data_IF_738155824663
#
_entry.id   IF_738155824663
#
_cell.length_a   1.000
_cell.length_b   1.000
_cell.length_c   1.000
_cell.angle_alpha   90.00
_cell.angle_beta   90.00
_cell.angle_gamma   90.00
#
_symmetry.space_group_name_H-M   'P 1'
#
loop_
_entity.id
_entity.type
_entity.pdbx_description
1 polymer ?
#
# COMPACT_ATOMS: atom_id res chain seq x y z
N UNK A 1 51.54 23.88 -14.35
CA UNK A 1 50.97 23.38 -15.27
C UNK A 1 50.59 21.88 -14.99
N UNK A 2 49.48 21.80 -14.34
CA UNK A 2 48.56 20.75 -13.81
C UNK A 2 47.95 20.27 -15.46
N UNK A 3 48.05 19.46 -15.80
CA UNK A 3 47.31 18.74 -17.27
C UNK A 3 45.62 18.22 -16.67
N UNK A 4 44.85 19.06 -16.86
CA UNK A 4 43.47 18.53 -17.01
C UNK A 4 43.49 17.02 -17.37
N UNK A 5 42.74 15.91 -17.09
CA UNK A 5 42.42 15.07 -17.20
C UNK A 5 42.05 14.76 -18.92
N UNK A 6 41.96 14.26 -19.79
CA UNK A 6 41.52 14.13 -21.10
C UNK A 6 40.33 13.21 -21.06
N UNK A 7 39.06 14.06 -20.76
CA UNK A 7 37.56 12.31 -20.87
C UNK A 7 38.08 12.50 -22.57
N UNK A 8 37.95 11.61 -22.39
CA UNK A 8 37.52 10.40 -23.47
C UNK A 8 36.64 9.85 -24.02
N UNK A 9 35.26 11.17 -24.25
CA UNK A 9 34.06 10.22 -24.64
C UNK A 9 34.48 9.20 -25.71
N UNK A 10 34.43 8.05 -25.00
CA UNK A 10 34.00 6.62 -25.83
C UNK A 10 32.77 6.07 -25.90
N UNK A 11 32.12 6.78 -26.97
CA UNK A 11 30.65 6.54 -26.67
C UNK A 11 30.83 5.51 -27.96
N UNK A 12 30.45 4.03 -27.76
CA UNK A 12 30.28 2.92 -29.29
C UNK A 12 29.13 3.36 -29.70
N UNK A 13 28.85 4.49 -30.37
CA UNK A 13 28.07 5.14 -31.02
C UNK A 13 27.37 4.27 -32.49
N UNK A 14 27.26 3.33 -32.46
CA UNK A 14 26.83 2.19 -33.42
C UNK A 14 24.74 2.81 -34.15
N UNK A 15 25.16 4.29 -34.42
CA UNK A 15 24.14 5.05 -34.99
C UNK A 15 24.53 4.91 -36.31
N UNK A 16 23.00 4.24 -37.27
CA UNK A 16 22.97 3.88 -38.69
C UNK A 16 23.75 3.52 -39.96
N UNK A 17 24.14 2.12 -39.16
CA UNK A 17 25.06 1.45 -40.00
C UNK A 17 24.58 0.38 -40.94
N UNK A 18 23.62 0.39 -42.04
CA UNK A 18 23.72 -0.62 -42.94
C UNK A 18 22.86 -2.07 -43.56
N UNK A 19 21.71 -1.98 -44.07
CA UNK A 19 21.13 -3.34 -44.33
C UNK A 19 20.76 -4.41 -43.53
N UNK A 20 19.69 -4.98 -43.67
CA UNK A 20 18.96 -6.22 -43.00
C UNK A 20 19.85 -7.41 -43.27
N UNK A 21 20.48 -7.78 -42.01
CA UNK A 21 21.48 -9.36 -42.03
C UNK A 21 22.55 -9.36 -41.42
N UNK A 22 22.49 -7.74 -40.85
CA UNK A 22 23.72 -7.94 -39.40
C UNK A 22 24.26 -8.39 -38.55
N UNK A 23 24.70 -9.10 -37.88
CA UNK A 23 25.55 -9.05 -36.75
C UNK A 23 26.69 -7.84 -35.94
N UNK A 24 26.37 -7.85 -34.60
CA UNK A 24 27.77 -7.46 -33.66
C UNK A 24 28.03 -8.37 -33.35
N UNK A 25 29.17 -8.96 -32.57
CA UNK A 25 30.00 -9.64 -32.15
C UNK A 25 30.88 -9.29 -31.12
N UNK A 26 30.57 -8.97 -29.79
CA UNK A 26 31.19 -8.49 -28.96
C UNK A 26 32.21 -9.73 -27.77
N UNK A 27 32.77 -9.94 -27.48
CA UNK A 27 33.46 -11.02 -26.54
C UNK A 27 34.66 -10.23 -25.73
N UNK A 28 34.67 -11.46 -24.88
CA UNK A 28 35.89 -10.72 -24.04
C UNK A 28 36.31 -8.81 -23.49
N UNK A 29 35.09 -8.36 -23.29
CA UNK A 29 35.10 -7.09 -23.70
C UNK A 29 35.22 -6.46 -22.33
N UNK A 30 35.63 -4.94 -21.88
CA UNK A 30 35.84 -4.53 -20.55
C UNK A 30 34.99 -3.11 -20.89
N UNK A 31 33.78 -2.31 -20.21
CA UNK A 31 33.29 -1.62 -20.14
C UNK A 31 33.46 -0.99 -18.49
N UNK A 32 34.43 0.19 -18.49
CA UNK A 32 34.39 0.76 -17.51
C UNK A 32 34.01 2.19 -17.53
N UNK A 33 33.94 3.19 -16.26
CA UNK A 33 33.61 4.25 -15.92
C UNK A 33 33.13 5.22 -17.39
N UNK A 34 32.03 4.51 -18.26
CA UNK A 34 31.12 4.85 -19.26
C UNK A 34 30.36 5.69 -18.12
N UNK A 35 30.51 7.03 -17.67
CA UNK A 35 29.95 8.04 -16.88
C UNK A 35 29.86 8.97 -19.09
N UNK A 36 28.39 8.67 -19.54
CA UNK A 36 27.97 9.46 -19.96
C UNK A 36 27.27 10.70 -19.60
N UNK A 37 27.72 12.19 -19.90
CA UNK A 37 27.03 12.66 -19.23
C UNK A 37 26.03 13.54 -19.92
N UNK A 38 25.32 12.53 -20.83
CA UNK A 38 23.86 12.69 -21.48
C UNK A 38 23.23 11.47 -21.36
N UNK A 39 21.66 12.13 -21.69
CA UNK A 39 20.82 10.93 -21.37
C UNK A 39 20.88 9.78 -22.31
N UNK A 40 21.98 9.05 -23.13
CA UNK A 40 22.21 8.59 -24.35
C UNK A 40 23.19 6.95 -24.21
N UNK A 41 22.40 6.19 -24.05
CA UNK A 41 22.71 4.91 -24.11
C UNK A 41 23.96 4.44 -25.09
N UNK A 42 24.60 3.56 -25.10
CA UNK A 42 25.59 2.86 -24.94
C UNK A 42 25.57 2.49 -26.15
N UNK A 43 24.67 1.04 -26.38
CA UNK A 43 23.83 0.52 -26.72
C UNK A 43 22.32 0.91 -27.86
N UNK A 44 22.41 1.64 -28.75
CA UNK A 44 21.11 2.19 -29.72
C UNK A 44 20.78 1.13 -30.65
N UNK A 45 19.67 0.98 -31.27
CA UNK A 45 19.48 0.24 -32.40
C UNK A 45 18.14 0.56 -33.03
N UNK A 46 18.10 1.06 -33.96
CA UNK A 46 16.46 1.55 -34.58
C UNK A 46 16.61 0.44 -35.96
N UNK A 47 17.32 -0.19 -35.80
CA UNK A 47 17.10 -1.50 -37.20
C UNK A 47 17.42 -2.79 -37.10
N UNK A 48 17.03 -4.01 -37.83
CA UNK A 48 17.21 -5.07 -37.38
C UNK A 48 18.49 -5.77 -37.55
N UNK A 49 18.75 -5.11 -36.20
CA UNK A 49 20.55 -6.31 -36.04
C UNK A 49 19.97 -7.24 -34.72
N UNK A 50 21.43 -8.37 -35.10
CA UNK A 50 21.61 -9.19 -33.84
C UNK A 50 22.74 -8.93 -33.43
N UNK A 51 22.34 -8.95 -32.25
CA UNK A 51 24.01 -8.85 -31.16
C UNK A 51 24.17 -9.70 -29.90
N UNK A 52 25.55 -10.28 -29.96
CA UNK A 52 25.66 -11.06 -29.48
C UNK A 52 26.93 -10.77 -28.40
N UNK A 53 26.57 -11.02 -27.27
CA UNK A 53 27.73 -10.14 -26.24
C UNK A 53 28.07 -11.47 -25.73
N UNK A 54 29.36 -11.75 -25.37
CA UNK A 54 29.85 -12.61 -24.91
C UNK A 54 31.00 -12.13 -23.57
N UNK A 55 31.36 -13.14 -22.76
CA UNK A 55 32.35 -13.45 -22.15
C UNK A 55 32.73 -11.43 -21.39
N UNK A 56 32.02 -10.69 -21.16
CA UNK A 56 32.42 -9.10 -20.91
C UNK A 56 31.43 -8.70 -19.72
N UNK A 57 32.13 -7.75 -19.35
CA UNK A 57 32.08 -6.86 -17.83
C UNK A 57 32.06 -5.78 -18.23
N UNK A 58 30.69 -5.26 -17.25
CA UNK A 58 30.32 -3.93 -17.51
C UNK A 58 29.98 -2.88 -16.34
N UNK A 59 30.86 -2.13 -15.90
CA UNK A 59 30.72 -1.37 -14.59
C UNK A 59 31.14 0.28 -14.78
N UNK A 60 30.16 0.74 -13.66
CA UNK A 60 29.94 2.02 -13.84
C UNK A 60 29.34 2.67 -15.31
N UNK A 61 28.44 1.97 -15.14
CA UNK A 61 27.95 2.25 -17.01
C UNK A 61 26.61 2.89 -16.64
N UNK A 62 26.24 3.83 -17.74
CA UNK A 62 24.75 4.38 -17.48
C UNK A 62 23.63 3.85 -18.81
N UNK A 63 23.98 2.49 -18.99
CA UNK A 63 22.51 2.13 -19.74
C UNK A 63 22.38 1.41 -21.07
N UNK A 64 21.79 0.88 -21.56
CA UNK A 64 21.55 0.02 -22.86
C UNK A 64 19.61 0.64 -23.09
N UNK A 65 19.47 1.20 -24.34
CA UNK A 65 17.99 1.50 -24.39
C UNK A 65 17.76 0.98 -25.69
N UNK A 66 16.24 1.52 -26.11
CA UNK A 66 16.31 1.72 -27.28
C UNK A 66 16.64 0.42 -28.51
N UNK A 67 15.62 -0.78 -28.21
CA UNK A 67 16.24 -1.99 -28.42
C UNK A 67 15.07 -2.08 -29.47
N UNK A 68 15.16 -1.26 -31.14
CA UNK A 68 14.30 -1.77 -31.72
C UNK A 68 14.48 -2.65 -32.76
N UNK A 69 13.65 -3.99 -33.07
CA UNK A 69 13.94 -4.55 -33.56
C UNK A 69 15.19 -6.02 -33.80
N UNK A 70 15.85 -5.76 -32.66
CA UNK A 70 17.04 -6.31 -32.55
C UNK A 70 16.64 -7.95 -32.11
N UNK A 71 17.69 -8.89 -32.11
CA UNK A 71 17.94 -9.71 -31.57
C UNK A 71 18.82 -10.03 -30.64
N UNK A 72 18.88 -10.02 -29.47
CA UNK A 72 19.74 -9.66 -28.47
C UNK A 72 20.31 -10.99 -27.42
N UNK A 73 21.59 -11.30 -27.60
CA UNK A 73 22.06 -12.64 -26.99
C UNK A 73 23.15 -12.26 -26.25
N UNK A 74 23.01 -12.29 -24.31
CA UNK A 74 23.59 -12.11 -23.20
C UNK A 74 24.28 -13.09 -23.34
N UNK A 75 25.47 -13.43 -23.23
CA UNK A 75 26.06 -15.30 -22.72
C UNK A 75 26.99 -14.87 -21.55
N UNK A 76 26.77 -15.55 -20.28
CA UNK A 76 28.64 -15.50 -19.61
C UNK A 76 28.92 -13.77 -18.96
N UNK A 77 28.48 -12.82 -19.52
CA UNK A 77 28.48 -11.22 -18.68
C UNK A 77 28.34 -11.13 -17.58
N UNK A 78 28.88 -10.27 -16.98
CA UNK A 78 28.86 -9.34 -15.45
C UNK A 78 28.37 -7.96 -15.68
N UNK A 79 27.36 -7.40 -14.99
CA UNK A 79 27.10 -6.52 -14.92
C UNK A 79 27.20 -5.78 -13.45
N UNK A 80 28.10 -5.14 -13.16
CA UNK A 80 28.51 -4.78 -11.85
C UNK A 80 28.82 -3.46 -11.57
N UNK A 81 28.18 -2.65 -10.26
CA UNK A 81 27.83 -1.28 -9.38
C UNK A 81 27.41 0.19 -11.00
N UNK A 82 26.33 -0.63 -11.56
CA UNK A 82 25.68 0.50 -12.60
C UNK A 82 24.55 1.25 -11.90
N UNK A 83 24.25 2.26 -12.06
CA UNK A 83 23.49 3.42 -11.90
C UNK A 83 22.93 4.06 -13.08
N UNK A 84 21.89 3.95 -12.86
CA UNK A 84 20.29 4.53 -13.86
C UNK A 84 19.27 4.95 -13.32
N UNK A 85 18.17 5.85 -13.67
CA UNK A 85 16.98 6.52 -13.36
C UNK A 85 16.33 5.27 -13.13
N UNK A 86 16.60 4.39 -14.20
CA UNK A 86 15.85 2.91 -14.96
C UNK A 86 16.78 1.97 -15.20
N UNK A 87 16.57 0.65 -14.49
CA UNK A 87 17.40 -0.27 -15.86
C UNK A 87 19.41 -0.14 -15.37
N UNK A 88 19.29 0.03 -13.67
CA UNK A 88 20.61 0.30 -13.25
C UNK A 88 21.93 -0.54 -14.56
N UNK A 89 21.44 -1.58 -14.91
CA UNK A 89 22.07 -2.35 -15.93
C UNK A 89 21.68 -2.26 -17.07
N UNK A 90 20.40 -2.55 -17.52
CA UNK A 90 19.82 -2.87 -18.44
C UNK A 90 18.02 -2.22 -18.56
N UNK A 91 17.78 -1.39 -19.37
CA UNK A 91 16.83 -0.57 -19.84
C UNK A 91 16.17 -1.21 -21.22
N UNK A 92 15.12 -1.87 -21.23
CA UNK A 92 14.68 -2.51 -22.42
C UNK A 92 12.84 -1.89 -22.64
N UNK A 93 13.07 -1.43 -23.95
CA UNK A 93 11.70 -1.09 -23.98
C UNK A 93 11.27 -1.54 -25.86
N UNK A 94 10.08 -1.26 -25.72
CA UNK A 94 9.59 -1.97 -26.59
C UNK A 94 8.94 0.15 -27.89
N UNK A 95 9.07 -0.41 -28.99
CA UNK A 95 9.02 0.01 -29.55
C UNK A 95 7.68 -0.47 -30.48
N UNK A 96 6.54 0.57 -30.56
CA UNK A 96 5.01 0.54 -31.22
C UNK A 96 4.49 -0.26 -32.57
N UNK A 97 5.71 -0.31 -33.92
CA UNK A 97 5.57 -0.27 -34.57
C UNK A 97 5.86 -1.93 -35.62
N UNK A 98 6.52 -2.57 -35.07
CA UNK A 98 7.24 -3.84 -35.42
C UNK A 98 6.64 -5.31 -35.17
N UNK A 99 6.31 -5.97 -36.17
CA UNK A 99 6.19 -7.17 -36.60
C UNK A 99 7.03 -8.24 -36.96
N UNK A 100 8.23 -8.01 -36.18
CA UNK A 100 9.40 -8.83 -36.70
C UNK A 100 9.69 -9.45 -35.11
N UNK A 101 10.60 -10.66 -35.50
CA UNK A 101 10.79 -11.66 -35.01
C UNK A 101 12.37 -10.88 -33.74
N UNK A 102 11.31 -10.05 -32.96
CA UNK A 102 12.39 -9.72 -32.02
C UNK A 102 12.80 -11.02 -30.80
N UNK A 103 13.85 -10.92 -30.31
CA UNK A 103 13.94 -12.05 -29.42
C UNK A 103 15.30 -11.36 -28.23
N UNK A 104 14.97 -11.82 -27.34
CA UNK A 104 16.21 -11.62 -25.91
C UNK A 104 16.36 -12.85 -25.30
N UNK A 105 17.64 -13.45 -25.28
CA UNK A 105 18.47 -14.50 -24.57
C UNK A 105 19.33 -14.00 -23.68
N UNK A 106 18.88 -14.15 -22.40
CA UNK A 106 20.16 -14.43 -21.50
C UNK A 106 20.44 -15.37 -20.84
N UNK A 107 21.92 -15.84 -20.83
CA UNK A 107 22.64 -16.99 -20.38
C UNK A 107 23.81 -17.19 -19.25
N UNK A 108 23.51 -17.54 -18.38
CA UNK A 108 24.83 -17.52 -17.02
C UNK A 108 25.47 -15.81 -17.07
N UNK A 109 24.35 -14.91 -17.20
CA UNK A 109 24.95 -13.81 -16.72
C UNK A 109 24.91 -13.33 -14.99
N UNK A 110 25.50 -12.29 -14.63
CA UNK A 110 25.98 -11.82 -13.43
C UNK A 110 25.57 -10.52 -13.01
N UNK A 111 24.37 -9.82 -12.69
CA UNK A 111 23.68 -8.50 -12.21
C UNK A 111 24.15 -8.25 -10.58
N UNK A 112 25.09 -7.35 -10.11
CA UNK A 112 25.31 -7.83 -9.02
C UNK A 112 25.61 -6.45 -8.53
N UNK A 113 25.02 -5.40 -7.60
CA UNK A 113 25.46 -4.67 -6.78
C UNK A 113 24.66 -3.22 -7.72
N UNK A 114 23.94 -3.22 -8.51
CA UNK A 114 23.66 -2.21 -9.79
C UNK A 114 22.27 -1.37 -8.66
N UNK A 115 22.49 -0.29 -9.27
CA UNK A 115 21.16 0.45 -8.53
C UNK A 115 19.98 1.56 -9.74
N UNK A 116 18.85 1.55 -9.51
CA UNK A 116 17.85 2.68 -9.69
C UNK A 116 17.24 3.32 -8.93
N UNK A 117 16.96 4.62 -9.68
CA UNK A 117 16.40 5.72 -8.86
C UNK A 117 15.12 5.09 -9.12
N UNK A 118 14.55 5.22 -9.99
CA UNK A 118 13.14 4.63 -10.42
C UNK A 118 12.87 3.02 -9.87
N UNK A 119 13.27 2.26 -11.09
CA UNK A 119 12.51 0.79 -11.12
C UNK A 119 13.92 0.18 -11.66
N UNK A 120 13.67 -1.12 -11.63
CA UNK A 120 14.60 -2.14 -12.20
C UNK A 120 16.01 -1.97 -11.97
N UNK A 121 16.37 -2.29 -10.44
CA UNK A 121 18.23 -2.03 -10.42
C UNK A 121 18.90 -3.08 -10.44
N UNK A 122 18.68 -3.96 -11.49
CA UNK A 122 19.25 -4.77 -12.75
C UNK A 122 18.52 -4.44 -13.66
N UNK A 123 17.26 -4.59 -13.76
CA UNK A 123 16.67 -4.68 -15.28
C UNK A 123 15.74 -3.98 -14.90
N UNK A 124 15.45 -3.05 -16.17
CA UNK A 124 13.79 -2.40 -16.51
C UNK A 124 13.58 -3.10 -17.85
N UNK A 125 12.09 -3.70 -17.51
CA UNK A 125 11.61 -4.09 -19.73
C UNK A 125 10.27 -4.05 -19.32
N UNK A 126 9.78 -3.26 -20.47
CA UNK A 126 8.67 -3.07 -21.35
C UNK A 126 8.44 -3.85 -22.37
N UNK A 127 9.74 -4.60 -22.74
CA UNK A 127 9.57 -5.64 -23.73
C UNK A 127 8.35 -6.66 -23.44
N UNK A 128 7.82 -6.58 -24.21
CA UNK A 128 6.77 -7.77 -24.44
C UNK A 128 7.18 -9.22 -25.50
N UNK A 129 8.44 -9.21 -25.92
CA UNK A 129 9.66 -10.50 -26.92
C UNK A 129 10.21 -11.29 -25.70
N UNK A 130 11.29 -10.79 -24.67
CA UNK A 130 11.52 -11.15 -23.75
C UNK A 130 11.32 -13.04 -23.62
N UNK A 131 11.45 -14.06 -24.21
CA UNK A 131 11.31 -15.26 -24.49
C UNK A 131 12.20 -15.79 -23.24
N UNK A 132 11.45 -15.92 -21.96
CA UNK A 132 12.39 -16.58 -21.00
C UNK A 132 12.45 -18.18 -21.14
N UNK A 133 11.74 -19.12 -21.57
CA UNK A 133 12.13 -20.33 -22.09
C UNK A 133 13.98 -20.51 -22.70
N UNK A 134 14.03 -19.31 -23.19
CA UNK A 134 15.96 -19.39 -23.78
C UNK A 134 16.78 -18.77 -22.52
N UNK A 135 15.99 -18.16 -21.67
CA UNK A 135 16.99 -17.57 -20.84
C UNK A 135 17.22 -18.20 -19.76
N UNK A 136 18.29 -18.53 -19.24
CA UNK A 136 18.88 -19.85 -17.85
C UNK A 136 19.96 -19.10 -17.28
N UNK A 137 19.92 -19.60 -16.13
CA UNK A 137 21.27 -19.52 -15.41
C UNK A 137 21.82 -17.85 -14.57
N UNK A 138 20.52 -16.68 -14.71
CA UNK A 138 21.16 -15.56 -14.76
C UNK A 138 21.11 -15.47 -13.16
N UNK A 139 22.16 -14.51 -12.57
CA UNK A 139 22.37 -14.45 -10.93
C UNK A 139 22.07 -12.80 -10.44
N UNK A 140 21.39 -12.57 -9.56
CA UNK A 140 20.81 -11.19 -9.27
C UNK A 140 21.53 -11.07 -8.02
N UNK A 141 22.55 -10.22 -7.47
CA UNK A 141 22.86 -10.14 -6.15
C UNK A 141 22.58 -8.83 -5.60
N UNK A 142 22.27 -8.25 -4.47
CA UNK A 142 22.29 -7.25 -4.37
C UNK A 142 22.27 -6.00 -4.86
N UNK A 143 20.96 -6.02 -5.70
CA UNK A 143 20.34 -4.91 -6.78
C UNK A 143 19.24 -4.38 -5.84
N UNK A 144 19.20 -2.74 -5.94
CA UNK A 144 18.38 -2.15 -5.73
C UNK A 144 17.41 -1.14 -6.17
N UNK A 145 16.35 -1.01 -6.01
CA UNK A 145 15.35 0.35 -6.82
C UNK A 145 14.82 0.57 -5.98
N UNK A 146 14.78 2.24 -5.78
CA UNK A 146 14.27 3.07 -4.53
C UNK A 146 12.12 3.10 -4.44
N UNK A 147 12.35 2.71 -5.70
CA UNK A 147 10.87 2.12 -6.11
C UNK A 147 10.35 1.28 -5.75
N UNK A 148 10.28 0.32 -6.60
CA UNK A 148 10.06 -1.46 -7.15
C UNK A 148 11.02 -2.14 -7.87
N UNK A 149 11.13 -3.45 -7.52
CA UNK A 149 12.13 -4.55 -8.43
C UNK A 149 13.91 -4.46 -8.66
N UNK A 150 14.11 -4.27 -7.13
CA UNK A 150 15.64 -4.12 -7.24
C UNK A 150 16.16 -5.00 -8.20
N UNK A 151 15.83 -6.48 -8.41
CA UNK A 151 16.24 -7.21 -9.37
C UNK A 151 15.89 -6.72 -11.08
N UNK A 152 14.68 -7.31 -11.09
CA UNK A 152 13.94 -6.90 -12.23
C UNK A 152 12.45 -6.28 -12.11
N UNK A 153 12.56 -5.15 -13.58
CA UNK A 153 11.17 -4.22 -13.11
C UNK A 153 10.63 -4.67 -14.71
N UNK A 154 9.41 -5.44 -14.59
CA UNK A 154 8.91 -5.74 -15.91
C UNK A 154 7.05 -6.39 -15.92
N UNK A 155 6.68 -5.51 -16.92
CA UNK A 155 5.39 -5.65 -17.42
C UNK A 155 4.89 -6.68 -18.52
N UNK A 156 5.65 -7.18 -18.79
CA UNK A 156 5.12 -8.51 -19.55
C UNK A 156 5.62 -9.92 -19.39
N UNK A 157 6.44 -10.59 -17.91
CA UNK A 157 6.45 -11.72 -17.62
C UNK A 157 5.25 -12.24 -17.14
N UNK A 158 5.24 -13.86 -17.44
CA UNK A 158 4.26 -14.85 -16.61
C UNK A 158 5.12 -14.94 -15.32
N UNK A 159 4.44 -15.25 -13.98
CA UNK A 159 4.85 -14.99 -12.87
C UNK A 159 5.99 -16.71 -12.60
N UNK A 160 4.98 -17.40 -13.07
CA UNK A 160 5.70 -18.76 -13.14
C UNK A 160 7.30 -18.39 -13.70
N UNK A 161 7.48 -18.26 -14.97
CA UNK A 161 8.84 -17.99 -15.79
C UNK A 161 9.87 -17.30 -14.36
N UNK A 162 9.15 -16.16 -14.27
CA UNK A 162 10.20 -15.47 -13.38
C UNK A 162 10.79 -16.53 -12.29
N UNK A 163 9.98 -16.91 -11.44
CA UNK A 163 9.68 -17.65 -10.36
C UNK A 163 11.07 -19.16 -10.48
N UNK A 164 11.38 -19.32 -12.08
CA UNK A 164 11.69 -20.43 -12.19
C UNK A 164 13.46 -20.57 -12.03
N UNK A 165 13.74 -20.99 -10.77
CA UNK A 165 15.14 -21.24 -10.42
C UNK A 165 16.46 -21.70 -11.37
N UNK A 166 15.74 -22.67 -12.25
CA UNK A 166 16.62 -22.63 -13.62
C UNK A 166 16.98 -20.99 -14.25
N UNK A 167 16.14 -20.23 -14.81
CA UNK A 167 16.22 -18.84 -15.00
C UNK A 167 16.80 -18.29 -14.33
N UNK A 168 16.21 -17.82 -13.43
CA UNK A 168 16.62 -17.05 -12.32
C UNK A 168 16.88 -17.11 -11.04
N UNK A 169 18.10 -16.47 -10.35
CA UNK A 169 18.73 -16.93 -9.01
C UNK A 169 19.02 -15.36 -8.30
N UNK A 170 18.04 -14.99 -7.89
CA UNK A 170 17.99 -13.71 -6.77
C UNK A 170 18.64 -13.78 -5.05
N UNK A 171 19.57 -12.98 -4.88
CA UNK A 171 19.77 -12.96 -3.67
C UNK A 171 19.99 -11.93 -3.18
N UNK A 172 19.53 -11.17 -1.82
CA UNK A 172 20.10 -9.87 -1.35
C UNK A 172 19.56 -8.72 -2.10
N UNK A 173 18.91 -8.45 -3.01
CA UNK A 173 17.97 -7.76 -3.72
C UNK A 173 16.64 -6.99 -2.54
N UNK A 174 16.60 -5.46 -2.82
CA UNK A 174 15.32 -5.10 -2.03
C UNK A 174 14.14 -5.59 -2.02
N UNK A 175 13.50 -5.88 -3.51
CA UNK A 175 12.95 -6.32 -3.97
C UNK A 175 13.32 -7.67 -5.43
N UNK A 176 13.56 -8.58 -5.31
CA UNK A 176 13.74 -9.87 -6.41
C UNK A 176 13.57 -9.39 -7.87
N UNK A 177 11.82 -9.09 -7.83
CA UNK A 177 11.29 -8.46 -9.26
C UNK A 177 10.03 -7.84 -8.97
N UNK A 178 9.25 -7.51 -9.44
CA UNK A 178 8.21 -6.16 -9.87
C UNK A 178 7.38 -6.09 -10.83
N UNK A 179 6.51 -5.21 -10.73
CA UNK A 179 5.70 -4.65 -11.78
C UNK A 179 4.81 -3.57 -11.37
N UNK A 180 4.56 -2.59 -12.98
CA UNK A 180 3.29 -1.82 -12.17
C UNK A 180 2.03 -2.60 -11.26
N UNK A 181 1.57 -1.19 -10.56
CA UNK A 181 0.22 -1.81 -9.27
C UNK A 181 -0.60 -3.02 -10.45
N UNK A 182 -1.25 -3.88 -10.03
CA UNK A 182 -2.26 -4.77 -10.67
C UNK A 182 -3.42 -5.13 -10.00
N UNK A 183 -3.30 -5.36 -8.65
CA UNK A 183 -4.81 -5.37 -7.47
C UNK A 183 -4.68 -5.18 -6.92
N UNK A 184 -5.72 -4.39 -5.67
CA UNK A 184 -6.31 -3.99 -4.54
C UNK A 184 -7.12 -5.15 -4.40
N UNK A 185 -6.61 -5.27 -2.53
CA UNK A 185 -7.26 -6.33 -2.13
C UNK A 185 -7.62 -5.76 -0.51
N UNK A 186 -8.89 -5.88 0.26
CA UNK A 186 -9.04 -5.54 1.48
C UNK A 186 -8.49 -6.49 2.26
N UNK A 187 -7.84 -6.23 3.71
CA UNK A 187 -7.68 -7.25 5.00
C UNK A 187 -6.95 -8.31 4.61
N UNK A 188 -5.65 -8.33 4.44
CA UNK A 188 -4.93 -9.96 4.09
C UNK A 188 -5.63 -10.92 4.81
N UNK A 189 -6.52 -10.77 5.97
CA UNK A 189 -6.89 -11.98 6.43
C UNK A 189 -8.18 -12.41 5.96
N UNK A 190 -8.68 -11.50 5.13
CA UNK A 190 -10.40 -11.62 4.56
C UNK A 190 -10.50 -12.29 3.15
N UNK A 191 -9.56 -11.98 2.59
CA UNK A 191 -9.45 -12.56 0.83
C UNK A 191 -9.57 -13.87 0.47
N UNK A 192 -8.99 -14.81 1.07
CA UNK A 192 -8.82 -16.12 0.56
C UNK A 192 -10.22 -16.92 0.74
N UNK A 193 -11.22 -16.14 1.80
CA UNK A 193 -12.03 -17.57 2.77
C UNK A 193 -13.90 -16.63 2.44
N UNK A 194 -14.10 -15.76 1.55
CA UNK A 194 -15.32 -15.46 1.51
C UNK A 194 -15.88 -14.56 0.10
N UNK A 195 -17.25 -15.08 0.13
CA UNK A 195 -17.53 -14.27 -1.36
C UNK A 195 -18.48 -12.99 -1.09
N UNK A 196 -18.57 -13.07 0.26
CA UNK A 196 -19.46 -11.52 0.67
C UNK A 196 -18.41 -11.17 2.31
N UNK A 197 -18.51 -9.85 2.54
CA UNK A 197 -18.16 -9.68 3.91
C UNK A 197 -19.58 -8.66 4.57
N UNK A 198 -20.10 -8.67 5.21
CA UNK A 198 -21.01 -8.55 6.23
C UNK A 198 -20.89 -7.91 7.20
N UNK A 199 -21.03 -6.63 7.77
CA UNK A 199 -20.98 -5.48 8.87
C UNK A 199 -22.23 -5.29 9.16
N UNK A 200 -22.40 -5.14 10.44
CA UNK A 200 -23.41 -4.52 11.20
C UNK A 200 -23.27 -2.93 11.82
N UNK A 201 -24.23 -1.77 11.77
CA UNK A 201 -23.66 -0.86 12.64
C UNK A 201 -24.89 -0.28 12.50
N UNK A 202 -24.90 1.00 13.54
CA UNK A 202 -25.61 1.57 13.94
C UNK A 202 -25.46 3.14 12.69
N UNK A 203 -26.32 3.97 12.26
CA UNK A 203 -26.28 5.19 11.40
C UNK A 203 -25.05 5.93 12.62
N UNK A 204 -24.08 6.18 11.84
CA UNK A 204 -23.12 7.34 12.41
C UNK A 204 -22.30 6.52 12.99
N UNK A 205 -21.91 5.56 12.93
CA UNK A 205 -20.93 4.47 12.84
C UNK A 205 -19.38 4.54 12.29
N UNK A 206 -18.32 4.24 12.88
CA UNK A 206 -17.35 4.44 11.64
C UNK A 206 -17.35 2.86 11.47
N UNK A 207 -16.33 2.73 10.66
CA UNK A 207 -16.15 1.27 9.46
C UNK A 207 -14.71 1.68 8.86
N UNK A 208 -13.83 0.79 9.85
CA UNK A 208 -12.44 0.98 9.43
C UNK A 208 -11.81 -0.12 8.60
N UNK A 209 -11.66 0.35 7.71
CA UNK A 209 -11.74 -0.71 6.06
C UNK A 209 -9.52 -0.52 5.83
N UNK A 210 -9.41 -1.20 5.66
CA UNK A 210 -8.01 -1.23 5.20
C UNK A 210 -7.54 -1.66 3.85
N UNK A 211 -6.79 -1.39 2.70
CA UNK A 211 -6.23 -1.75 1.18
C UNK A 211 -5.42 -2.06 1.31
N UNK A 212 -4.86 -2.91 0.06
CA UNK A 212 -3.40 -3.23 0.46
C UNK A 212 -3.04 -3.34 -1.28
N UNK A 213 -2.20 -2.58 -1.65
CA UNK A 213 -1.78 -2.76 -3.27
C UNK A 213 -0.57 -3.37 -3.05
N UNK A 214 -0.61 -3.96 -4.60
CA UNK A 214 -0.06 -5.41 -5.36
C UNK A 214 0.27 -5.12 -6.36
N UNK A 215 1.12 -5.68 -7.18
CA UNK A 215 1.99 -5.88 -8.35
C UNK A 215 1.42 -6.86 -8.86
N UNK A 216 1.67 -7.46 -10.45
CA UNK A 216 1.34 -8.79 -10.81
C UNK A 216 1.49 -9.91 -10.33
N UNK A 217 2.64 -9.86 -9.60
CA UNK A 217 3.14 -10.97 -8.99
C UNK A 217 3.26 -11.45 -7.27
N UNK A 218 2.30 -10.87 -6.78
CA UNK A 218 1.66 -10.75 -5.79
C UNK A 218 2.56 -9.77 -4.81
N UNK A 219 3.67 -9.06 -5.19
CA UNK A 219 4.75 -8.62 -4.37
C UNK A 219 3.50 -7.33 -3.91
N UNK A 220 3.38 -7.08 -2.49
CA UNK A 220 2.90 -5.59 -1.71
C UNK A 220 3.60 -4.33 -2.49
N UNK A 221 3.05 -3.63 -2.48
CA UNK A 221 4.09 -2.42 -2.87
C UNK A 221 4.03 -1.57 -1.82
N UNK A 222 6.02 -1.45 -1.24
CA UNK A 222 5.85 -0.88 0.20
C UNK A 222 6.19 0.83 -0.21
N UNK A 223 6.13 1.39 -1.45
CA UNK A 223 5.89 2.72 -2.14
C UNK A 223 6.81 3.56 -1.38
N UNK A 224 7.56 3.73 -1.05
CA UNK A 224 8.91 4.32 0.24
C UNK A 224 8.79 5.56 -0.04
N UNK A 225 8.65 6.33 -1.48
CA UNK A 225 8.98 7.72 -2.07
C UNK A 225 7.39 7.89 -2.47
N UNK A 226 6.55 7.16 -2.22
CA UNK A 226 5.52 8.19 -2.69
C UNK A 226 5.05 7.86 -3.81
N UNK A 227 5.54 7.02 -4.88
CA UNK A 227 5.28 7.16 -5.91
C UNK A 227 3.89 6.77 -6.63
N UNK A 228 3.43 5.76 -5.88
CA UNK A 228 1.99 5.28 -5.96
C UNK A 228 0.83 6.03 -5.04
N UNK A 229 1.44 7.24 -3.93
CA UNK A 229 0.39 7.96 -3.15
C UNK A 229 -0.49 8.60 -3.71
N UNK A 230 -0.35 8.99 -5.26
CA UNK A 230 -1.73 9.58 -5.69
C UNK A 230 -2.80 8.64 -6.09
N UNK A 231 -3.18 7.46 -5.98
CA UNK A 231 -4.12 6.92 -6.41
C UNK A 231 -4.89 6.63 -5.30
N UNK A 232 -6.24 7.02 -5.11
CA UNK A 232 -7.17 7.92 -4.58
C UNK A 232 -8.46 6.51 -4.95
N UNK A 233 -8.66 5.95 -3.50
CA UNK A 233 -9.81 4.93 -3.45
C UNK A 233 -10.72 6.14 -3.02
N UNK A 234 -11.71 5.98 -3.60
CA UNK A 234 -13.19 6.26 -3.15
C UNK A 234 -14.41 5.07 -2.38
N UNK A 235 -15.11 5.44 -1.64
CA UNK A 235 -15.86 4.55 -1.07
C UNK A 235 -17.40 5.17 -1.59
N UNK A 236 -18.63 4.00 -1.96
CA UNK A 236 -20.01 4.24 -2.53
C UNK A 236 -20.54 3.48 -1.71
N UNK A 237 -21.91 4.23 -1.56
CA UNK A 237 -22.85 3.14 -1.02
C UNK A 237 -24.38 3.33 -1.51
N UNK A 238 -24.92 2.17 -2.15
CA UNK A 238 -25.84 1.87 -3.07
C UNK A 238 -27.00 0.96 -2.12
N UNK A 239 -28.53 1.43 -1.66
CA UNK A 239 -29.19 0.40 -1.07
C UNK A 239 -29.24 -0.46 -1.97
N UNK A 240 -29.49 -1.96 -1.00
CA UNK A 240 -29.73 -2.90 -1.37
C UNK A 240 -30.86 -3.06 -1.90
N UNK A 241 -31.68 -2.66 -3.10
CA UNK A 241 -32.61 -2.85 -3.64
C UNK A 241 -33.37 -4.26 -3.40
N UNK A 242 -34.53 -4.76 -2.92
CA UNK A 242 -35.02 -5.95 -2.73
C UNK A 242 -35.76 -6.25 -4.22
N UNK A 243 -35.12 -6.08 -5.26
CA UNK A 243 -35.55 -6.88 -6.27
C UNK A 243 -36.16 -8.02 -6.24
N UNK A 244 -36.88 -8.80 -6.81
CA UNK A 244 -37.17 -8.78 -8.24
C UNK A 244 -38.93 -8.74 -8.72
N UNK A 245 -39.51 -8.47 -8.30
CA UNK A 245 -41.13 -8.36 -8.37
C UNK A 245 -41.67 -7.16 -8.93
N UNK A 246 -40.59 -6.08 -9.45
CA UNK A 246 -41.53 -4.58 -9.83
C UNK A 246 -41.31 -5.16 -11.38
N UNK A 247 -41.88 -6.00 -11.99
CA UNK A 247 -42.55 -6.34 -13.30
C UNK A 247 -43.81 -5.43 -13.68
N UNK A 248 -43.55 -4.43 -14.88
CA UNK A 248 -44.52 -3.44 -15.74
C UNK A 248 -45.84 -3.29 -14.82
N UNK A 249 -46.13 -2.62 -14.10
CA UNK A 249 -47.04 -1.30 -14.38
C UNK A 249 -47.11 0.57 -14.63
N UNK A 250 -47.16 0.09 -15.78
CA UNK A 250 -47.11 1.62 -16.94
C UNK A 250 -48.34 3.01 -16.32
N UNK A 251 -47.95 3.10 -15.13
CA UNK A 251 -49.14 4.26 -14.23
C UNK A 251 -47.95 6.17 -14.42
N UNK A 252 -48.64 6.24 -14.72
CA UNK A 252 -48.03 8.11 -15.18
C UNK A 252 -47.61 8.99 -13.89
N UNK A 253 -48.00 8.41 -12.81
CA UNK A 253 -48.72 9.69 -11.94
C UNK A 253 -47.20 10.15 -10.81
N UNK A 254 -46.45 11.11 -11.51
CA UNK A 254 -45.43 10.96 -10.96
C UNK A 254 -45.63 12.54 -9.90
N UNK A 255 -45.84 12.57 -8.71
CA UNK A 255 -46.11 13.34 -7.70
C UNK A 255 -44.81 13.39 -6.91
N UNK A 256 -44.28 14.39 -6.14
CA UNK A 256 -42.79 15.01 -6.18
C UNK A 256 -42.50 14.73 -4.17
N UNK A 257 -43.17 13.76 -3.89
CA UNK A 257 -43.02 14.02 -2.53
C UNK A 257 -41.81 13.06 -2.35
N UNK A 258 -40.57 14.41 -1.98
CA UNK A 258 -39.25 14.26 -1.57
C UNK A 258 -39.37 13.52 -0.26
N UNK A 259 -39.47 12.07 -0.29
CA UNK A 259 -38.63 11.46 0.91
C UNK A 259 -37.48 11.59 1.37
N UNK A 260 -36.37 12.19 2.27
CA UNK A 260 -35.62 12.70 2.70
C UNK A 260 -34.37 11.22 3.03
N UNK A 261 -34.48 10.22 2.64
CA UNK A 261 -33.63 8.94 2.67
C UNK A 261 -32.40 9.49 1.99
N UNK A 262 -31.25 10.53 2.10
CA UNK A 262 -30.15 10.89 1.80
C UNK A 262 -28.99 9.93 2.70
N UNK A 263 -28.28 8.95 2.03
CA UNK A 263 -27.72 8.39 2.66
C UNK A 263 -26.33 9.78 2.29
N UNK A 264 -25.42 9.80 3.18
CA UNK A 264 -24.45 10.55 3.48
C UNK A 264 -23.37 9.73 4.12
N UNK A 265 -21.87 9.73 3.57
CA UNK A 265 -20.41 9.27 3.87
C UNK A 265 -19.70 9.83 4.33
N UNK A 266 -19.19 10.05 5.25
CA UNK A 266 -17.52 10.95 5.65
C UNK A 266 -16.71 10.36 5.66
N UNK A 267 -15.76 10.82 5.06
CA UNK A 267 -13.83 10.07 5.15
C UNK A 267 -14.49 9.00 4.50
N UNK A 268 -15.21 8.86 3.44
CA UNK A 268 -14.96 7.74 2.59
C UNK A 268 -13.52 7.84 1.11
N UNK A 269 -12.95 8.49 1.52
CA UNK A 269 -11.63 8.64 0.26
C UNK A 269 -10.78 8.55 1.19
N UNK A 270 -9.56 7.59 0.50
CA UNK A 270 -8.27 7.51 0.70
C UNK A 270 -7.44 7.03 0.23
N UNK A 271 -6.05 7.62 0.17
CA UNK A 271 -4.94 7.73 -0.92
C UNK A 271 -3.61 6.65 -0.12
N UNK A 272 -3.14 5.76 -0.93
CA UNK A 272 -2.36 4.96 -0.77
C UNK A 272 -0.87 5.69 0.07
N UNK A 273 -0.60 5.06 0.76
CA UNK A 273 0.74 5.03 1.63
C UNK A 273 1.78 4.28 1.76
N UNK A 274 2.62 4.21 1.15
CA UNK A 274 3.41 2.05 1.53
C UNK A 274 2.75 1.74 0.76
N UNK A 275 1.63 1.17 0.41
CA UNK A 275 1.00 0.40 -0.31
C UNK A 275 0.06 -0.20 0.31
N UNK A 276 -0.44 0.79 1.32
CA UNK A 276 -1.72 0.99 2.09
C UNK A 276 -2.70 2.00 2.02
N UNK A 277 -3.94 1.75 1.93
CA UNK A 277 -4.69 2.77 1.87
C UNK A 277 -6.00 2.21 2.98
N UNK A 278 -5.95 3.87 4.18
CA UNK A 278 -6.64 3.18 5.76
C UNK A 278 -7.96 4.24 5.13
N UNK A 279 -8.99 3.74 5.70
CA UNK A 279 -9.99 4.49 5.97
C UNK A 279 -10.50 4.56 7.51
N UNK A 280 -9.81 5.40 8.64
CA UNK A 280 -9.89 5.49 9.67
C UNK A 280 -11.46 6.19 10.79
N UNK A 281 -11.85 6.73 9.31
CA UNK A 281 -12.61 7.67 9.63
C UNK A 281 -13.69 7.32 8.83
N UNK A 282 -14.18 6.56 8.04
CA UNK A 282 -15.28 6.34 7.33
C UNK A 282 -16.30 5.89 7.93
N UNK A 283 -17.09 6.79 7.98
CA UNK A 283 -18.77 7.04 8.33
C UNK A 283 -19.86 6.67 7.76
N UNK A 284 -20.99 6.42 8.06
CA UNK A 284 -22.45 5.90 6.84
C UNK A 284 -23.63 6.81 8.08
N UNK A 285 -23.92 7.86 7.45
CA UNK A 285 -25.28 8.34 7.86
C UNK A 285 -26.79 7.58 6.54
N UNK A 286 -26.99 6.86 7.51
CA UNK A 286 -28.18 6.15 6.70
C UNK A 286 -29.47 5.84 7.24
N UNK A 287 -30.63 5.82 6.47
CA UNK A 287 -32.13 4.99 7.44
C UNK A 287 -31.32 3.64 8.03
N UNK A 288 -32.05 3.23 8.48
CA UNK A 288 -32.09 1.49 8.77
C UNK A 288 -32.15 0.42 7.43
N UNK A 289 -31.78 -0.31 7.13
CA UNK A 289 -31.67 -1.24 5.93
C UNK A 289 -30.30 -2.20 5.34
N UNK A 290 -30.54 -2.53 4.44
CA UNK A 290 -28.98 -3.19 3.96
C UNK A 290 -28.46 -2.22 2.51
N UNK A 291 -27.46 -2.25 2.54
CA UNK A 291 -26.43 -1.63 1.57
C UNK A 291 -25.59 -2.40 1.13
N UNK A 292 -25.69 -1.93 -0.01
CA UNK A 292 -24.14 -2.16 -0.93
C UNK A 292 -22.91 -1.41 -0.49
N UNK A 293 -21.88 -1.82 -0.29
CA UNK A 293 -20.67 -0.69 -0.58
C UNK A 293 -20.04 -1.38 -1.28
N UNK A 294 -19.60 -0.03 -2.61
CA UNK A 294 -18.88 -0.27 -3.61
C UNK A 294 -17.04 0.90 -3.50
N UNK A 295 -16.10 0.00 -4.22
CA UNK A 295 -15.29 0.95 -4.04
C UNK A 295 -14.62 1.13 -5.89
N UNK A 296 -14.18 2.14 -5.86
CA UNK A 296 -13.87 3.11 -7.68
C UNK A 296 -12.56 3.43 -6.56
N UNK A 297 -11.95 3.28 -7.91
CA UNK A 297 -10.32 4.53 -8.45
C UNK A 297 -10.62 5.82 -9.15
N UNK A 298 -10.26 6.63 -8.59
CA UNK A 298 -10.63 8.34 -9.35
C UNK A 298 -9.51 8.93 -10.03
N UNK A 299 -8.49 8.60 -9.80
CA UNK A 299 -7.45 9.42 -10.36
C UNK A 299 -6.27 8.88 -11.19
N UNK A 300 -6.25 7.36 -11.25
CA UNK A 300 -5.24 6.48 -12.12
C UNK A 300 -5.78 5.99 -13.59
N UNK A 301 -4.46 6.11 -14.35
CA UNK A 301 -4.95 5.56 -15.74
C UNK A 301 -4.70 4.25 -15.98
N UNK A 302 -4.23 3.56 -15.63
CA UNK A 302 -3.83 1.52 -16.21
C UNK A 302 -5.03 0.85 -15.03
N UNK A 303 -5.52 0.03 -15.71
CA UNK A 303 -6.48 -1.39 -15.15
C UNK A 303 -5.65 -1.90 -13.49
N UNK A 304 -6.32 -1.07 -12.47
CA UNK A 304 -5.89 -1.77 -11.07
C UNK A 304 -7.35 -2.41 -11.25
N UNK A 305 -6.94 -3.84 -10.71
CA UNK A 305 -7.92 -5.07 -10.05
C UNK A 305 -8.65 -4.39 -9.08
N UNK A 306 -10.18 -4.51 -8.57
CA UNK A 306 -10.08 -4.45 -7.08
C UNK A 306 -10.70 -5.97 -6.90
N UNK A 307 -9.64 -6.66 -6.35
CA UNK A 307 -10.22 -7.99 -5.40
C UNK A 307 -11.17 -7.96 -4.21
N UNK A 308 -12.30 -7.72 -4.30
CA UNK A 308 -12.66 -6.94 -3.27
C UNK A 308 -14.02 -8.36 -2.91
N UNK A 309 -14.33 -8.61 -1.63
CA UNK A 309 -15.77 -9.67 -1.56
C UNK A 309 -16.82 -8.51 -2.14
N UNK A 310 -18.22 -8.86 -2.00
CA UNK A 310 -19.25 -7.93 -2.04
C UNK A 310 -19.61 -7.34 -0.19
N UNK A 311 -19.11 -6.18 -0.35
CA UNK A 311 -19.28 -5.77 1.03
C UNK A 311 -20.57 -4.96 1.82
N UNK A 312 -21.41 -5.75 2.13
CA UNK A 312 -22.85 -5.83 2.91
C UNK A 312 -23.05 -4.90 4.04
N UNK A 313 -23.39 -3.70 3.90
CA UNK A 313 -23.85 -2.71 5.50
C UNK A 313 -24.68 -3.54 6.08
N UNK A 314 -25.11 -3.90 7.41
CA UNK A 314 -26.76 -3.95 7.33
C UNK A 314 -26.83 -2.71 8.41
N UNK A 315 -27.65 -1.30 8.55
CA UNK A 315 -27.70 -0.37 8.84
C UNK A 315 -28.64 -0.54 9.97
N UNK A 316 -28.41 -1.06 11.33
CA UNK A 316 -29.78 -1.02 12.39
C UNK A 316 -30.26 0.13 12.80
N UNK A 317 -31.33 0.44 13.61
CA UNK A 317 -32.28 0.93 14.20
C UNK A 317 -31.34 1.60 15.45
N UNK A 318 -31.34 2.80 15.94
CA UNK A 318 -30.36 3.11 17.28
C UNK A 318 -31.24 1.79 18.34
N UNK A 319 -30.20 0.87 19.36
CA UNK A 319 -30.64 0.13 20.21
C UNK A 319 -31.22 1.13 21.54
N UNK A 320 -32.01 0.39 22.06
CA UNK A 320 -32.75 0.97 23.56
C UNK A 320 -31.78 1.91 24.22
N UNK A 321 -30.40 1.70 24.46
CA UNK A 321 -29.30 2.79 24.95
C UNK A 321 -28.49 3.92 24.15
N UNK A 322 -29.22 3.97 23.02
CA UNK A 322 -28.66 5.04 22.15
C UNK A 322 -30.15 5.78 21.67
N UNK A 323 -29.79 7.28 21.45
CA UNK A 323 -30.25 7.91 20.93
C UNK A 323 -30.56 8.96 19.81
N UNK A 324 -31.39 8.65 18.72
CA UNK A 324 -32.18 9.55 17.45
C UNK A 324 -31.56 10.81 17.44
N UNK A 325 -30.48 10.77 17.02
CA UNK A 325 -30.03 12.84 16.88
C UNK A 325 -29.91 12.79 15.22
N UNK A 326 -29.53 14.25 14.50
CA UNK A 326 -29.92 14.81 13.49
C UNK A 326 -28.35 15.59 13.59
N UNK A 327 -27.81 15.49 12.72
CA UNK A 327 -26.31 16.70 12.52
C UNK A 327 -27.17 17.49 11.86
N UNK A 328 -26.56 18.88 11.61
CA UNK A 328 -26.79 20.02 10.78
C UNK A 328 -26.81 20.61 8.93
N UNK A 329 -26.76 18.88 9.25
CA UNK A 329 -27.10 18.56 7.18
C UNK A 329 -28.57 17.92 7.39
N UNK A 330 -29.30 17.48 8.47
CA UNK A 330 -30.18 16.66 8.61
C UNK A 330 -30.27 14.92 8.32
N UNK A 331 -29.00 14.40 8.38
CA UNK A 331 -28.52 12.96 8.54
C UNK A 331 -29.08 12.91 9.70
N UNK A 332 -29.79 11.26 10.25
CA UNK A 332 -29.56 10.49 10.63
C UNK A 332 -28.70 10.17 11.21
N UNK A 333 -28.22 10.00 12.49
CA UNK A 333 -27.51 8.96 13.46
C UNK A 333 -28.30 8.42 14.92
N UNK A 334 -27.60 7.38 15.62
CA UNK A 334 -27.58 7.26 16.85
C UNK A 334 -26.04 7.51 17.85
N UNK A 335 -26.59 7.92 18.45
CA UNK A 335 -25.89 8.83 19.57
C UNK A 335 -26.15 7.93 21.38
N UNK A 336 -24.73 7.40 21.68
CA UNK A 336 -24.45 6.42 22.92
C UNK A 336 -24.65 7.34 23.57
N UNK A 337 -25.94 6.80 24.65
CA UNK A 337 -26.39 7.50 25.57
C UNK A 337 -25.11 8.10 26.95
N UNK A 338 -24.91 9.44 27.02
CA UNK A 338 -24.16 10.28 27.70
C UNK A 338 -24.62 10.28 29.15
N UNK A 339 -23.89 9.63 30.50
CA UNK A 339 -24.07 9.76 31.82
C UNK A 339 -23.49 10.45 32.48
N UNK A 340 -24.08 10.82 34.07
CA UNK A 340 -22.43 11.71 34.72
C UNK A 340 -21.37 10.62 35.09
N UNK A 341 -20.07 11.42 35.29
CA UNK A 341 -19.12 11.15 35.08
C UNK A 341 -19.00 9.85 36.47
N UNK A 342 -20.42 9.43 37.53
CA UNK A 342 -20.37 8.89 38.56
C UNK A 342 -21.00 7.26 38.14
N UNK A 343 -21.28 7.15 36.78
CA UNK A 343 -22.11 6.05 36.40
C UNK A 343 -20.80 5.48 35.49
N UNK A 344 -20.17 4.02 35.85
CA UNK A 344 -19.08 3.92 35.33
C UNK A 344 -19.94 2.67 34.22
N UNK A 345 -19.90 3.11 33.34
CA UNK A 345 -20.55 2.61 31.61
C UNK A 345 -19.43 1.43 31.27
N UNK A 346 -20.12 0.62 31.27
CA UNK A 346 -19.39 -0.79 30.91
C UNK A 346 -18.73 -1.37 31.52
N UNK A 347 -18.69 -1.37 32.76
CA UNK A 347 -18.20 -1.73 34.25
C UNK A 347 -18.81 -2.02 34.66
N UNK A 348 -19.73 -1.42 35.22
CA UNK A 348 -20.85 -1.79 36.20
C UNK A 348 -22.46 -1.24 36.05
N UNK A 349 -22.78 -0.81 35.24
CA UNK A 349 -23.73 0.34 34.47
C UNK A 349 -23.84 -0.12 33.28
N UNK A 350 -25.04 0.55 32.34
CA UNK A 350 -25.57 0.82 31.44
C UNK A 350 -25.62 2.74 31.57
N UNK A 351 -25.72 3.20 30.44
CA UNK A 351 -26.40 4.29 30.42
C UNK A 351 -28.16 4.54 29.51
N UNK A 352 -28.92 4.92 30.04
CA UNK A 352 -30.08 4.48 29.30
C UNK A 352 -30.87 5.78 29.33
N UNK A 353 -31.17 6.29 27.87
CA UNK A 353 -31.42 7.77 27.38
C UNK A 353 -33.02 8.29 27.83
N UNK A 354 -33.18 9.23 28.76
CA UNK A 354 -34.35 9.21 28.91
C UNK A 354 -35.28 10.08 27.44
N UNK A 355 -34.39 10.84 26.62
CA UNK A 355 -35.21 10.89 25.35
C UNK A 355 -34.78 9.95 24.43
N UNK A 356 -35.68 9.42 23.62
CA UNK A 356 -34.91 8.43 22.51
C UNK A 356 -34.89 9.36 20.99
N UNK A 357 -34.87 10.76 21.27
CA UNK A 357 -34.59 11.64 20.18
C UNK A 357 -33.93 13.04 20.35
N UNK A 358 -33.22 13.61 19.60
CA UNK A 358 -32.55 14.97 19.81
C UNK A 358 -32.15 15.31 21.02
N UNK A 359 -32.49 14.95 22.09
CA UNK A 359 -31.58 15.72 23.39
C UNK A 359 -31.05 14.74 23.96
N UNK A 360 -29.61 14.07 24.36
CA UNK A 360 -28.45 13.77 24.94
C UNK A 360 -28.18 14.67 26.20
N UNK A 361 -28.92 14.72 27.05
CA UNK A 361 -28.81 15.15 28.39
C UNK A 361 -28.39 14.77 29.53
N UNK A 362 -26.98 14.55 29.86
CA UNK A 362 -26.26 13.81 31.12
C UNK A 362 -27.07 13.67 32.18
N UNK A 363 -27.83 14.56 32.58
CA UNK A 363 -28.00 14.66 33.75
C UNK A 363 -29.61 14.49 34.26
N UNK A 364 -30.03 14.01 33.04
CA UNK A 364 -31.58 13.44 32.86
C UNK A 364 -31.30 11.83 32.33
N UNK A 365 -30.44 11.32 31.75
CA UNK A 365 -30.88 9.77 31.24
C UNK A 365 -30.12 9.29 32.65
N UNK A 366 -30.57 7.73 32.77
CA UNK A 366 -30.67 6.96 33.87
C UNK A 366 -29.50 6.13 33.93
N UNK A 367 -28.56 6.06 35.04
CA UNK A 367 -27.74 4.96 35.38
C UNK A 367 -28.23 3.67 35.58
N UNK A 368 -28.32 2.63 34.69
CA UNK A 368 -28.67 1.66 35.28
C UNK A 368 -27.79 0.37 35.55
N UNK A 369 -27.71 0.05 36.89
CA UNK A 369 -26.45 -0.98 37.22
C UNK A 369 -26.48 -2.67 36.62
N UNK A 370 -25.51 -3.08 36.28
CA UNK A 370 -25.87 -4.22 36.18
C UNK A 370 -26.05 -5.25 37.14
N UNK A 371 -26.73 -6.36 37.04
CA UNK A 371 -27.42 -7.21 37.97
C UNK A 371 -26.04 -7.68 39.11
N UNK A 372 -26.53 -7.51 40.07
CA UNK A 372 -25.12 -8.03 41.52
C UNK A 372 -24.61 -6.74 41.69
N UNK A 373 -24.70 -5.49 41.16
CA UNK A 373 -24.35 -3.99 41.59
C UNK A 373 -25.28 -3.63 41.82
N UNK A 374 -25.28 -2.82 43.20
CA UNK A 374 -25.85 -2.09 43.85
C UNK A 374 -25.74 -0.26 43.96
N UNK A 375 -26.69 0.65 44.06
CA UNK A 375 -26.32 1.89 43.61
C UNK A 375 -25.93 2.62 45.19
N UNK A 376 -24.86 2.23 45.57
CA UNK A 376 -24.29 2.62 47.06
C UNK A 376 -22.74 1.86 47.20
N UNK A 377 -22.58 0.94 46.55
CA UNK A 377 -21.13 0.27 46.47
C UNK A 377 -19.60 0.61 45.96
N UNK A 378 -19.55 1.78 45.73
CA UNK A 378 -18.61 2.62 45.33
C UNK A 378 -17.16 2.38 46.78
N UNK A 379 -16.74 0.62 46.35
CA UNK A 379 -15.31 -0.18 47.38
C UNK A 379 -14.51 0.62 47.00
N UNK A 380 -13.93 1.75 47.85
CA UNK A 380 -12.86 2.06 47.73
C UNK A 380 -12.00 1.47 47.59
N UNK A 381 -10.99 1.31 46.41
CA UNK A 381 -9.58 0.35 45.68
C UNK A 381 -8.67 0.77 46.68
N UNK A 382 -8.78 2.58 46.93
CA UNK A 382 -7.64 3.44 47.37
C UNK A 382 -7.55 3.35 48.92
N UNK A 383 -6.69 1.82 49.21
CA UNK A 383 -6.33 2.22 50.45
C UNK A 383 -5.95 0.12 50.95
N UNK A 384 -5.03 0.06 50.00
CA UNK A 384 -4.92 -1.68 50.78
C UNK A 384 -2.62 -2.00 50.66
N UNK A 385 -2.26 -0.62 49.86
CA UNK A 385 -0.72 -0.59 49.73
C UNK A 385 0.04 0.68 50.84
N UNK A 386 -0.13 0.42 52.02
CA UNK A 386 0.52 1.00 53.38
C UNK A 386 0.12 0.46 54.30
N UNK A 387 1.35 -0.37 55.04
CA UNK A 387 1.79 -0.12 56.31
C UNK A 387 2.67 -1.60 56.15
N UNK A 388 3.90 -1.99 56.87
CA UNK A 388 4.46 -3.35 56.91
C UNK A 388 5.73 -3.08 56.87
N UNK A 389 6.30 -2.43 57.49
CA UNK A 389 7.90 -2.27 57.68
C UNK A 389 8.35 -2.72 59.09
N UNK A 390 8.38 -3.69 59.98
CA UNK A 390 9.28 -4.05 60.77
C UNK A 390 9.72 -5.40 61.31
N UNK A 391 10.90 -5.57 61.58
CA UNK A 391 11.25 -6.60 62.77
C UNK A 391 11.15 -8.07 62.52
N UNK A 392 11.94 -8.89 62.48
CA UNK A 392 12.25 -10.13 62.62
C UNK A 392 12.16 -10.53 64.35
N UNK A 393 11.78 -11.71 64.63
CA UNK A 393 12.69 -12.55 65.49
C UNK A 393 12.80 -14.03 64.66
N UNK A 394 13.85 -15.10 64.57
CA UNK A 394 13.74 -16.34 64.62
C UNK A 394 12.75 -17.34 65.74
N UNK A 395 12.58 -18.19 65.32
CA UNK A 395 12.54 -19.67 66.12
C UNK A 395 11.72 -20.48 65.44
N UNK A 396 12.30 -21.72 65.27
CA UNK A 396 11.96 -23.08 65.07
C UNK A 396 10.43 -24.02 65.29
N UNK A 397 10.35 -24.54 64.11
CA UNK A 397 9.98 -26.21 64.11
C UNK A 397 8.61 -26.52 65.15
N UNK A 398 7.64 -26.70 64.19
CA UNK A 398 7.39 -28.07 64.05
C UNK A 398 6.12 -28.51 63.18
N UNK A 399 6.34 -29.70 62.68
CA UNK A 399 5.21 -30.58 62.24
C UNK A 399 3.51 -30.49 62.51
N UNK A 400 2.54 -30.48 62.13
CA UNK A 400 1.50 -31.21 61.60
C UNK A 400 0.83 -31.06 60.70
N UNK A 401 0.22 -32.83 60.29
CA UNK A 401 -0.55 -32.75 59.22
C UNK A 401 -2.24 -32.33 59.51
N UNK A 402 -3.16 -32.21 59.03
CA UNK A 402 -4.21 -32.84 58.38
C UNK A 402 -5.44 -32.26 57.41
N UNK A 403 -5.69 -32.54 56.02
CA UNK A 403 -6.75 -32.76 55.41
C UNK A 403 -7.87 -31.92 55.63
N UNK A 404 -8.48 -31.31 54.37
CA UNK A 404 -9.88 -31.44 54.20
C UNK A 404 -10.26 -30.66 52.85
N UNK A 405 -10.53 -31.69 51.83
CA UNK A 405 -11.11 -32.07 50.92
C UNK A 405 -12.16 -30.65 50.81
N UNK A 406 -12.03 -30.22 48.84
CA UNK A 406 -13.25 -30.31 48.34
C UNK A 406 -13.03 -30.30 46.76
N UNK A 407 -13.82 -30.78 46.10
CA UNK A 407 -13.17 -30.76 44.44
C UNK A 407 -14.27 -30.07 43.35
N UNK A 408 -13.64 -29.35 42.32
CA UNK A 408 -14.27 -29.14 41.05
C UNK A 408 -13.35 -27.94 40.37
N UNK A 409 -12.33 -28.29 39.09
CA UNK A 409 -13.10 -29.29 38.20
C UNK A 409 -14.05 -28.19 36.94
N UNK A 410 -13.99 -27.28 36.47
CA UNK A 410 -13.08 -27.57 35.47
C UNK A 410 -12.14 -26.19 34.73
N UNK A 411 -11.63 -25.49 34.38
CA UNK A 411 -10.84 -25.92 33.16
C UNK A 411 -9.53 -25.16 32.70
N UNK A 412 -8.82 -25.86 31.60
CA UNK A 412 -7.34 -25.10 31.07
C UNK A 412 -6.98 -25.11 29.35
N UNK A 413 -5.98 -24.46 28.97
CA UNK A 413 -4.73 -23.74 29.91
C UNK A 413 -4.46 -22.60 28.75
N UNK A 414 -3.53 -21.89 29.71
CA UNK A 414 -2.35 -21.31 29.19
C UNK A 414 -0.96 -21.94 29.22
N UNK A 415 -0.30 -22.35 27.96
CA UNK A 415 1.33 -22.65 28.50
C UNK A 415 1.98 -21.16 27.06
N UNK A 416 2.46 -20.69 27.51
CA UNK A 416 3.99 -20.50 26.83
C UNK A 416 5.29 -21.26 26.84
N UNK A 417 5.66 -21.75 26.42
CA UNK A 417 7.25 -22.37 26.35
C UNK A 417 8.39 -21.71 25.83
N UNK A 418 8.76 -21.50 26.79
CA UNK A 418 10.35 -20.70 26.66
C UNK A 418 11.24 -21.96 26.74
N UNK A 419 12.00 -21.64 25.72
CA UNK A 419 13.26 -22.85 25.86
C UNK A 419 14.29 -21.91 25.52
N UNK A 420 15.21 -21.82 26.29
CA UNK A 420 16.31 -21.39 25.80
C UNK A 420 17.39 -22.01 25.23
N UNK A 421 17.98 -21.29 24.04
CA UNK A 421 19.48 -21.75 23.77
C UNK A 421 19.84 -20.46 23.58
N UNK A 422 21.77 -20.28 23.93
CA UNK A 422 22.50 -19.29 24.13
C UNK A 422 23.55 -18.95 22.98
N UNK A 423 23.44 -17.89 22.07
CA UNK A 423 24.58 -17.45 21.64
C UNK A 423 24.90 -16.48 21.85
N UNK A 424 25.77 -16.58 22.07
CA UNK A 424 27.09 -14.71 22.85
C UNK A 424 27.30 -14.18 21.49
N UNK A 425 26.93 -12.72 21.72
CA UNK A 425 27.22 -12.10 20.74
C UNK A 425 27.74 -10.60 21.77
N UNK A 426 29.30 -9.92 21.17
CA UNK A 426 29.67 -8.95 21.94
C UNK A 426 30.22 -8.30 20.97
N UNK A 427 29.60 -6.60 21.14
CA UNK A 427 30.37 -5.75 20.80
C UNK A 427 29.31 -4.30 20.98
N UNK A 428 30.34 -3.46 22.46
CA UNK A 428 30.11 -1.91 21.66
C UNK A 428 28.93 -0.95 21.87
N UNK A 429 28.47 -0.09 22.37
CA UNK A 429 27.80 0.74 22.13
C UNK A 429 28.67 2.02 21.67
N UNK A 430 28.60 2.83 20.70
CA UNK A 430 29.10 4.36 20.30
C UNK A 430 27.74 4.83 19.49
N UNK A 431 26.78 5.42 20.03
CA UNK A 431 27.10 7.26 19.75
C UNK A 431 26.58 8.08 18.42
N UNK A 432 25.87 8.69 18.37
CA UNK A 432 25.17 9.73 17.34
C UNK A 432 26.06 9.97 16.83
N UNK A 433 25.88 10.34 15.02
CA UNK A 433 25.98 11.30 14.40
C UNK A 433 24.92 12.38 13.90
N UNK A 434 24.40 13.63 13.97
CA UNK A 434 23.53 13.96 13.30
C UNK A 434 24.37 14.60 11.96
N UNK A 435 23.93 14.14 10.42
CA UNK A 435 24.44 14.51 9.26
C UNK A 435 23.69 15.53 8.60
N UNK A 436 23.66 17.19 8.53
CA UNK A 436 22.98 17.48 7.87
C UNK A 436 22.90 17.23 6.04
N UNK A 437 22.05 17.14 5.54
CA UNK A 437 22.39 16.59 4.17
C UNK A 437 22.31 18.12 3.57
N UNK A 438 23.68 18.67 3.04
CA UNK A 438 24.13 19.76 1.83
C UNK A 438 24.80 19.17 0.96
N UNK A 439 23.54 18.52 -0.02
CA UNK A 439 24.06 18.16 -1.25
C UNK A 439 23.07 18.59 -2.51
N UNK A 440 23.85 19.66 -2.97
CA UNK A 440 23.81 20.31 -4.21
C UNK A 440 24.59 18.96 -5.22
N UNK A 441 23.80 18.07 -5.90
CA UNK A 441 24.24 17.70 -7.16
C UNK A 441 22.99 17.50 -7.92
N UNK A 442 23.43 17.86 -9.20
CA UNK A 442 22.65 17.78 -10.39
C UNK A 442 22.68 16.84 -11.04
N UNK A 443 21.06 16.08 -10.90
CA UNK A 443 20.84 15.03 -11.34
C UNK A 443 20.38 14.87 -13.04
N UNK A 444 20.88 13.78 -13.31
CA UNK A 444 20.49 14.01 -14.97
C UNK A 444 20.24 13.10 -15.55
N UNK A 445 19.11 13.25 -16.24
CA UNK A 445 18.26 11.93 -16.74
C UNK A 445 18.60 11.15 -17.80
N UNK A 446 17.83 9.85 -17.31
CA UNK A 446 17.37 9.02 -18.59
C UNK A 446 16.35 8.88 -18.76
N UNK A 447 15.08 8.93 -20.01
CA UNK A 447 14.15 9.41 -20.35
C UNK A 447 13.19 10.53 -19.51
N UNK A 448 12.82 11.00 -21.01
CA UNK A 448 11.71 12.48 -20.80
C UNK A 448 10.43 11.97 -20.71
N UNK A 449 9.87 10.45 -20.05
CA UNK A 449 8.33 10.18 -20.23
C UNK A 449 7.51 10.93 -18.89
N UNK A 450 8.64 11.36 -18.19
CA UNK A 450 8.28 11.93 -16.58
C UNK A 450 6.90 12.82 -16.98
N UNK A 451 6.73 13.46 -18.09
CA UNK A 451 5.54 14.52 -18.25
C UNK A 451 4.24 14.69 -18.46
N UNK A 452 4.23 13.03 -18.13
CA UNK A 452 2.72 13.25 -18.30
C UNK A 452 1.70 12.20 -16.61
N UNK A 453 2.30 12.11 -15.74
CA UNK A 453 1.69 11.71 -14.93
C UNK A 453 1.93 12.69 -13.30
N UNK A 454 2.66 13.59 -13.58
CA UNK A 454 2.13 14.46 -12.69
C UNK A 454 0.86 15.28 -13.05
N UNK A 455 -0.18 15.33 -11.95
CA UNK A 455 -1.35 16.22 -11.90
C UNK A 455 -0.23 17.51 -11.14
N UNK A 456 -0.45 18.65 -12.03
CA UNK A 456 -0.31 19.86 -11.16
C UNK A 456 -1.18 20.42 -10.50
N UNK A 457 -1.13 20.17 -9.27
CA UNK A 457 -1.45 20.53 -8.25
C UNK A 457 -1.82 22.82 -8.54
N UNK A 458 -2.80 23.07 -8.96
CA UNK A 458 -2.76 24.07 -9.08
C UNK A 458 -4.05 24.80 -7.41
N UNK A 459 -3.61 25.90 -7.00
CA UNK A 459 -3.91 26.44 -5.72
C UNK A 459 -5.60 26.41 -5.73
N UNK A 460 -6.33 25.83 -4.95
CA UNK A 460 -7.38 26.06 -4.61
C UNK A 460 -7.89 27.35 -3.75
N UNK A 461 -7.62 28.59 -4.65
CA UNK A 461 -7.69 29.65 -3.81
C UNK A 461 -9.39 30.06 -3.83
N UNK A 462 -9.66 30.30 -2.22
CA UNK A 462 -10.94 30.27 -1.56
C UNK A 462 -11.55 32.03 -2.05
N UNK A 463 -12.56 32.16 -3.02
CA UNK A 463 -12.80 33.44 -3.11
C UNK A 463 -14.26 33.32 -1.82
N UNK A 464 -13.77 34.62 -1.45
CA UNK A 464 -14.94 35.00 -0.38
C UNK A 464 -15.47 35.58 -0.78
N UNK A 465 -17.28 35.09 -0.96
CA UNK A 465 -18.43 35.79 -1.93
C UNK A 465 -19.10 36.69 -0.79
N UNK A 466 -18.36 38.13 -1.09
CA UNK A 466 -19.19 39.54 -0.27
C UNK A 466 -20.89 39.40 -0.84
N UNK A 467 -21.75 39.27 0.77
CA UNK A 467 -22.86 39.87 0.31
C UNK A 467 -23.63 40.79 -0.30
N UNK A 468 -24.16 41.05 -1.19
CA UNK A 468 -24.84 41.66 -1.93
C UNK A 468 -25.53 42.40 -1.22
N UNK A 469 -26.22 43.58 -0.74
CA UNK A 469 -27.65 44.44 -0.66
C UNK A 469 -28.72 44.76 -2.11
N UNK A 470 -29.98 44.36 -1.49
CA UNK A 470 -30.25 44.40 -2.73
C UNK A 470 -31.14 45.98 -2.76
N UNK A 471 -31.25 46.76 -4.38
CA UNK A 471 -31.46 47.66 -4.11
C UNK A 471 -32.57 48.08 -3.79
N UNK A 472 -33.08 49.57 -3.81
CA UNK A 472 -34.22 49.91 -3.26
C UNK A 472 -34.67 50.43 -4.15
N UNK A 473 -36.21 50.30 -4.31
CA UNK A 473 -37.26 51.16 -4.98
C UNK A 473 -36.62 52.43 -4.90
N UNK A 474 -36.60 53.61 -6.14
CA UNK A 474 -37.52 55.22 -6.21
C UNK A 474 -38.56 55.11 -6.65
N UNK A 475 -39.02 55.81 -6.16
CA UNK A 475 -40.62 55.59 -6.59
C UNK A 475 -40.88 56.44 -8.25
N UNK A 476 -41.85 56.30 -9.24
CA UNK A 476 -42.41 57.33 -9.90
C UNK A 476 -43.93 56.30 -9.93
#
# INVERSE_FOLDING_TARGET
MDKDPVNFEYLINIKNNINSGHYVDIKNSVFENMATMSSHPIISNTKQTKFYISDSSFSNFSCIENIENMQFHLTSNTFNENHATNGGALYLLESENSNQNKELIMENNIFNQNTAENFGGAIYSKFSYLNINNTKNNTFISNVADINGGGIYTENFDYKEIKNKEYFKFSNNNIDYSSNPSYITINETIHDKLDYYSVNIYSGDYIPLKFTLYDKYNNKLDDIIKFYSSITLRVLLTEKTKNDDIENDDDDDINNDKTPNTISIHGNMCYFINGHCELKNLKIYAPPGEYVMSVIIENYNDDIELLLPEIIITVNNCNDDQIRMYDKDNNFYCENSKCNEKCNVGISASCIPFYKENINDKDKNTCECYSGWEVGTMFNFENQNKTGNSSNPNESVNKNENTSKTEKVINSLYRTDSTNSGIKFSKTLSVSEKKNFNTSIDAFNCSSDIYRLIPTFNELKHEEENPSLPPGKVET
#
